data_IF_756969739321
#
_entry.id   IF_756969739321
#
_cell.length_a   1.000
_cell.length_b   1.000
_cell.length_c   1.000
_cell.angle_alpha   90.00
_cell.angle_beta   90.00
_cell.angle_gamma   90.00
#
_symmetry.space_group_name_H-M   'P 1'
#
loop_
_entity.id
_entity.type
_entity.pdbx_description
1 polymer ?
#
# COMPACT_ATOMS: atom_id res chain seq x y z
N UNK A 1 12.44 -1.86 40.62
CA UNK A 1 11.92 -2.84 40.11
C UNK A 1 11.86 -2.22 38.15
N UNK A 2 12.59 -2.29 37.41
CA UNK A 2 12.31 -2.01 35.89
C UNK A 2 13.30 -2.99 34.85
N UNK A 3 12.35 -4.59 35.05
CA UNK A 3 13.01 -5.30 34.05
C UNK A 3 12.40 -5.38 33.12
N UNK A 4 12.03 -4.79 32.42
CA UNK A 4 10.93 -5.28 31.25
C UNK A 4 11.50 -4.21 30.01
N UNK A 5 12.59 -3.25 30.35
CA UNK A 5 13.06 -2.71 29.32
C UNK A 5 14.15 -2.57 28.41
N UNK A 6 14.40 -3.76 28.61
CA UNK A 6 15.95 -4.04 27.90
C UNK A 6 15.82 -4.97 26.77
N UNK A 7 14.36 -5.43 26.13
CA UNK A 7 14.68 -6.34 25.17
C UNK A 7 13.88 -5.83 24.21
N UNK A 8 13.69 -4.84 23.81
CA UNK A 8 12.78 -4.43 22.60
C UNK A 8 13.39 -3.30 21.95
N UNK A 9 14.88 -2.64 21.67
CA UNK A 9 15.43 -1.66 20.88
C UNK A 9 14.64 -2.00 19.32
N UNK A 10 13.44 -2.29 19.46
CA UNK A 10 12.69 -1.50 18.21
C UNK A 10 11.79 -0.41 18.27
N UNK A 11 12.88 0.66 17.39
CA UNK A 11 12.62 1.73 16.90
C UNK A 11 11.29 1.86 16.48
N UNK A 12 10.72 0.76 15.47
CA UNK A 12 9.48 0.90 14.99
C UNK A 12 8.63 -0.46 15.23
N UNK A 13 7.47 -0.69 15.18
CA UNK A 13 6.59 -1.83 15.20
C UNK A 13 5.88 -2.05 14.15
N UNK A 14 6.34 -2.16 13.01
CA UNK A 14 5.58 -2.35 11.76
C UNK A 14 4.80 -3.08 11.49
N UNK A 15 3.70 -2.67 10.88
CA UNK A 15 2.35 -4.55 11.18
C UNK A 15 2.55 -4.74 9.81
N UNK A 16 2.83 -5.51 9.40
CA UNK A 16 3.69 -6.28 7.63
C UNK A 16 3.09 -7.58 8.15
N UNK A 17 2.14 -8.03 6.92
CA UNK A 17 1.51 -8.83 6.37
C UNK A 17 1.74 -9.66 5.43
N UNK A 18 1.77 -10.50 5.12
CA UNK A 18 2.32 -10.86 3.43
C UNK A 18 0.99 -12.22 3.12
N UNK A 19 0.15 -11.49 2.56
CA UNK A 19 -0.80 -12.01 1.49
C UNK A 19 -1.05 -12.05 -0.30
N UNK A 20 -1.04 -13.09 -0.49
CA UNK A 20 -1.20 -13.12 -1.88
C UNK A 20 0.90 -13.03 -2.91
N UNK A 21 1.72 -13.25 -1.82
CA UNK A 21 2.84 -12.72 -1.93
C UNK A 21 3.25 -11.27 -2.39
N UNK A 22 2.18 -10.97 -1.71
CA UNK A 22 2.58 -8.90 -1.63
C UNK A 22 2.41 -8.83 0.06
N UNK A 23 3.67 -7.26 0.29
CA UNK A 23 3.64 -7.06 1.52
C UNK A 23 2.08 -6.33 1.75
N UNK A 24 1.64 -6.51 2.92
CA UNK A 24 0.62 -5.62 3.26
C UNK A 24 0.91 -4.93 4.36
N UNK A 25 0.91 -3.41 4.50
CA UNK A 25 0.91 -2.47 5.23
C UNK A 25 -0.24 -2.14 6.24
N UNK A 26 -0.52 -1.42 7.08
CA UNK A 26 -1.98 -0.67 7.51
C UNK A 26 -2.50 0.09 6.58
N UNK A 27 -1.85 1.48 6.01
CA UNK A 27 -2.73 1.93 4.78
C UNK A 27 -2.94 1.51 3.76
N UNK A 28 -2.23 0.38 3.12
CA UNK A 28 -2.62 -0.12 2.01
C UNK A 28 -3.50 -1.15 2.64
N UNK A 29 -3.50 -2.01 3.34
CA UNK A 29 -5.11 -2.79 4.16
C UNK A 29 -6.55 -1.73 3.82
N UNK A 30 -6.09 -0.71 4.65
CA UNK A 30 -7.24 0.55 4.86
C UNK A 30 -7.83 0.69 3.45
N UNK A 31 -7.26 0.73 2.61
CA UNK A 31 -7.58 0.95 0.76
C UNK A 31 -7.85 0.11 0.14
N UNK A 32 -7.67 -1.26 0.32
CA UNK A 32 -8.17 -1.86 0.17
C UNK A 32 -9.74 -2.73 1.02
N UNK A 33 -9.83 -2.55 2.34
CA UNK A 33 -10.66 -2.58 2.89
C UNK A 33 -12.05 -1.54 2.16
N UNK A 34 -11.36 -0.39 2.24
CA UNK A 34 -11.85 1.56 1.67
C UNK A 34 -12.54 0.93 0.11
N UNK A 35 -12.18 0.02 -0.46
CA UNK A 35 -12.44 -0.04 -2.17
C UNK A 35 -13.49 -1.07 -1.80
N UNK A 36 -13.28 -2.30 -1.13
CA UNK A 36 -14.73 -3.39 -0.81
C UNK A 36 -15.66 -2.18 -0.25
N UNK A 37 -15.75 -1.64 0.50
CA UNK A 37 -16.95 -1.03 1.66
C UNK A 37 -17.18 0.26 0.09
N UNK A 38 -16.71 0.64 -0.45
CA UNK A 38 -17.12 1.79 -1.33
C UNK A 38 -18.11 0.79 -2.38
N UNK A 39 -17.36 -0.52 -2.86
CA UNK A 39 -18.21 -1.34 -3.69
C UNK A 39 -19.75 -1.33 -3.11
N UNK A 40 -19.61 -2.04 -1.89
CA UNK A 40 -21.20 -2.39 -1.02
C UNK A 40 -22.04 -1.08 -1.11
N UNK A 41 -21.21 0.21 -0.55
CA UNK A 41 -22.08 1.58 -0.75
C UNK A 41 -23.16 1.85 -1.96
N UNK A 42 -22.02 1.87 -3.03
CA UNK A 42 -22.62 2.15 -4.55
C UNK A 42 -23.69 0.59 -4.81
N UNK A 43 -23.55 -0.90 -4.64
CA UNK A 43 -24.41 -1.57 -4.81
C UNK A 43 -25.73 -1.47 -3.77
N UNK A 44 -26.04 -0.76 -3.10
CA UNK A 44 -26.68 -0.23 -1.98
C UNK A 44 -27.97 1.33 -2.61
N UNK A 45 -26.73 2.06 -3.20
CA UNK A 45 -27.31 3.13 -3.69
C UNK A 45 -27.75 3.34 -5.20
N UNK A 46 -27.12 2.53 -5.99
CA UNK A 46 -27.55 2.16 -7.12
C UNK A 46 -28.26 1.29 -7.58
N UNK A 47 -27.32 -0.40 -7.73
CA UNK A 47 -27.77 -1.62 -8.25
C UNK A 47 -26.67 -2.54 -7.85
N UNK A 48 -26.51 -3.87 -7.43
CA UNK A 48 -25.77 -4.99 -7.84
C UNK A 48 -24.86 -4.82 -8.31
N UNK A 49 -25.44 -4.74 -9.74
CA UNK A 49 -24.94 -4.84 -11.18
C UNK A 49 -24.10 -3.85 -11.38
N UNK A 50 -24.09 -2.48 -10.80
CA UNK A 50 -22.98 -1.28 -10.73
C UNK A 50 -22.11 -1.41 -9.53
N UNK A 51 -22.68 -1.64 -8.54
CA UNK A 51 -21.60 -1.95 -7.26
C UNK A 51 -20.59 -2.65 -6.86
N UNK A 52 -20.90 -4.14 -7.38
CA UNK A 52 -19.84 -5.16 -7.32
C UNK A 52 -19.04 -5.19 -8.27
N UNK A 53 -19.07 -4.76 -9.53
CA UNK A 53 -18.03 -4.46 -10.73
C UNK A 53 -17.35 -3.38 -10.08
N UNK A 54 -18.00 -2.22 -9.85
CA UNK A 54 -16.94 -1.34 -9.12
C UNK A 54 -15.79 -1.40 -7.62
N UNK A 55 -16.47 -2.57 -6.70
CA UNK A 55 -15.74 -3.24 -5.47
C UNK A 55 -14.66 -3.68 -6.09
N UNK A 56 -15.00 -4.71 -7.23
CA UNK A 56 -13.96 -5.45 -7.56
C UNK A 56 -12.79 -4.74 -8.54
N UNK A 57 -13.21 -4.11 -9.38
CA UNK A 57 -12.43 -3.36 -10.14
C UNK A 57 -11.53 -2.27 -9.05
N UNK A 58 -12.04 -1.60 -8.11
CA UNK A 58 -11.33 -1.08 -6.79
C UNK A 58 -10.35 -1.68 -6.20
N UNK A 59 -10.44 -3.02 -5.72
CA UNK A 59 -9.68 -4.02 -4.77
C UNK A 59 -8.75 -4.61 -5.97
N UNK A 60 -8.68 -4.73 -7.27
CA UNK A 60 -7.79 -5.17 -7.99
C UNK A 60 -6.61 -4.03 -8.58
N UNK A 61 -7.69 -2.66 -8.81
CA UNK A 61 -6.55 -1.24 -8.44
C UNK A 61 -5.80 -1.61 -7.46
N UNK A 62 -5.67 -1.34 -6.16
CA UNK A 62 -5.46 -1.26 -4.78
C UNK A 62 -4.00 -2.67 -4.89
N UNK A 63 -4.56 -3.94 -5.44
CA UNK A 63 -3.88 -4.91 -5.08
C UNK A 63 -2.16 -4.71 -6.51
N UNK A 64 -3.03 -3.71 -7.48
CA UNK A 64 -1.91 -3.69 -8.62
C UNK A 64 -0.91 -2.72 -8.10
N UNK A 65 -1.77 -1.77 -7.25
CA UNK A 65 -0.76 -0.17 -6.81
C UNK A 65 0.04 -1.01 -5.58
N UNK A 66 -0.19 -1.61 -4.89
CA UNK A 66 0.79 -2.66 -3.61
C UNK A 66 1.72 -3.35 -4.42
N UNK A 67 1.34 -4.25 -5.46
CA UNK A 67 2.78 -4.95 -6.18
C UNK A 67 3.84 -4.27 -6.81
N UNK A 68 2.79 -2.92 -7.48
CA UNK A 68 3.98 -2.08 -8.09
C UNK A 68 4.89 -1.24 -6.82
N UNK A 69 3.97 -0.95 -6.02
CA UNK A 69 5.10 -0.32 -4.29
C UNK A 69 5.77 -1.53 -4.06
N UNK A 70 5.65 -2.40 -4.24
CA UNK A 70 6.44 -3.51 -3.32
C UNK A 70 7.33 -4.11 -4.40
N UNK A 71 7.56 -3.77 -5.66
CA UNK A 71 8.34 -3.55 -6.89
C UNK A 71 9.30 -2.75 -6.42
N UNK A 72 9.45 -1.63 -6.03
CA UNK A 72 10.18 -0.49 -5.71
C UNK A 72 10.70 -0.54 -4.54
N UNK A 73 10.10 -1.59 -3.73
CA UNK A 73 11.32 -1.33 -2.42
C UNK A 73 11.20 -2.97 -1.65
N UNK A 74 12.03 -3.68 -2.41
CA UNK A 74 11.78 -5.39 -2.09
C UNK A 74 12.11 -5.67 -0.44
N UNK A 75 13.15 -4.86 0.14
CA UNK A 75 13.67 -5.11 1.06
C UNK A 75 12.39 -4.70 2.14
N UNK A 76 11.93 -3.29 2.08
CA UNK A 76 10.82 -2.81 2.99
C UNK A 76 11.46 -1.91 3.93
N UNK A 77 12.38 -1.53 3.64
CA UNK A 77 12.88 -0.34 4.09
C UNK A 77 12.33 1.17 4.44
N UNK A 78 11.83 1.39 3.58
CA UNK A 78 10.98 2.56 3.22
C UNK A 78 9.32 2.18 3.62
N UNK A 79 9.26 3.63 4.54
CA UNK A 79 7.40 3.64 4.60
C UNK A 79 6.66 3.90 3.81
N UNK A 80 5.39 3.01 3.50
CA UNK A 80 4.69 2.87 2.58
C UNK A 80 4.04 4.55 2.16
N UNK A 81 3.79 5.65 2.97
CA UNK A 81 3.54 7.10 2.62
C UNK A 81 5.01 7.59 2.00
N UNK A 82 6.10 7.03 2.10
CA UNK A 82 7.41 7.82 1.69
C UNK A 82 7.66 7.50 0.43
N UNK A 83 7.13 5.80 0.08
CA UNK A 83 7.42 5.17 -0.91
C UNK A 83 5.80 6.16 -1.75
N UNK A 84 4.91 5.96 -1.76
CA UNK A 84 3.60 6.63 -2.59
C UNK A 84 4.11 8.20 -3.22
N UNK A 85 4.90 8.77 -1.65
CA UNK A 85 4.66 10.13 -1.97
C UNK A 85 6.23 10.27 -3.16
N UNK A 86 7.30 9.43 -2.72
CA UNK A 86 8.16 9.44 -3.99
C UNK A 86 7.48 8.80 -5.51
N UNK A 87 6.55 7.98 -5.65
CA UNK A 87 5.59 7.61 -6.87
C UNK A 87 5.11 9.15 -7.46
N UNK A 88 4.01 9.36 -6.85
CA UNK A 88 3.31 10.64 -6.90
C UNK A 88 4.34 12.03 -7.47
N UNK A 89 5.67 11.80 -6.78
CA UNK A 89 6.87 13.13 -7.30
C UNK A 89 7.15 12.55 -8.88
N UNK A 90 7.45 11.32 -8.66
CA UNK A 90 8.18 10.47 -10.44
C UNK A 90 7.29 10.46 -11.31
N UNK A 91 5.99 10.59 -10.92
CA UNK A 91 5.13 10.70 -11.61
C UNK A 91 4.33 12.22 -12.69
N UNK A 92 5.05 13.32 -11.45
CA UNK A 92 4.05 14.58 -11.77
C UNK A 92 5.83 14.97 -12.24
N UNK A 93 6.82 14.32 -12.22
CA UNK A 93 8.61 15.10 -12.66
C UNK A 93 9.27 13.97 -12.62
N UNK A 94 9.51 13.47 -13.58
CA UNK A 94 10.11 12.23 -14.08
C UNK A 94 12.05 12.76 -14.81
N UNK A 95 12.59 12.86 -13.15
CA UNK A 95 14.07 13.17 -13.50
C UNK A 95 14.99 11.85 -13.77
N UNK A 96 15.10 11.84 -14.87
CA UNK A 96 15.88 10.40 -14.76
C UNK A 96 17.35 11.13 -15.34
N UNK A 97 18.26 10.76 -14.08
CA UNK A 97 19.52 11.63 -14.56
C UNK A 97 20.30 10.27 -14.35
N UNK A 98 21.22 10.57 -15.91
CA UNK A 98 22.29 9.11 -16.02
C UNK A 98 23.56 9.65 -15.71
N UNK A 99 23.69 11.03 -15.13
CA UNK A 99 25.21 11.25 -15.11
C UNK A 99 26.15 10.27 -14.47
N UNK A 100 25.78 9.26 -13.63
CA UNK A 100 26.75 8.40 -12.57
C UNK A 100 26.97 7.33 -13.70
N UNK A 101 26.59 6.69 -14.94
CA UNK A 101 27.40 5.55 -15.46
C UNK A 101 28.23 6.47 -16.31
N UNK A 102 29.51 6.25 -15.72
CA UNK A 102 30.40 6.40 -16.29
C UNK A 102 31.72 4.64 -16.27
#
# INVERSE_FOLDING_TARGET
>A
MKAFRVFNDVDQVDVEWTILGLRWRMPSMICLIGALLFGVIVTRAVSYWVGVPIGVLGALLVIRLVGAVNAMDPGGHLHEFTQLGLLLRTWARPVIDNSGRR
#
